data_IF_834800307171
#
_entry.id   IF_834800307171
#
_cell.length_a   1.000
_cell.length_b   1.000
_cell.length_c   1.000
_cell.angle_alpha   90.00
_cell.angle_beta   90.00
_cell.angle_gamma   90.00
#
_symmetry.space_group_name_H-M   'P 1'
#
loop_
_entity.id
_entity.type
_entity.pdbx_description
1 polymer ?
#
# COMPACT_ATOMS: atom_id res chain seq x y z
N UNK A 1 -9.24 -25.79 4.51
CA UNK A 1 -8.17 -24.52 5.67
C UNK A 1 -7.78 -26.08 6.83
N UNK A 2 -8.22 -25.45 8.04
CA UNK A 2 -7.10 -26.42 9.11
C UNK A 2 -7.51 -27.84 8.54
N UNK A 3 -8.22 -28.48 8.21
CA UNK A 3 -8.72 -29.62 7.63
C UNK A 3 -8.12 -29.98 6.04
N UNK A 4 -7.37 -28.99 5.53
CA UNK A 4 -6.79 -28.60 3.89
C UNK A 4 -5.18 -28.96 3.68
N UNK A 5 -4.90 -28.94 5.16
CA UNK A 5 -3.07 -29.22 5.48
C UNK A 5 -2.86 -27.97 4.50
N UNK A 6 -3.17 -26.60 4.42
CA UNK A 6 -2.98 -25.44 4.05
C UNK A 6 -1.75 -24.52 4.64
N UNK A 7 -0.30 -24.52 3.79
CA UNK A 7 -0.01 -24.15 4.52
C UNK A 7 0.83 -22.72 4.35
N UNK A 8 -0.41 -21.58 3.69
CA UNK A 8 -0.65 -20.37 4.22
C UNK A 8 0.54 -19.23 3.11
N UNK A 9 1.70 -19.98 2.94
CA UNK A 9 2.43 -19.10 1.30
C UNK A 9 1.95 -18.64 0.54
N UNK A 10 1.88 -17.68 -0.09
CA UNK A 10 1.60 -17.05 -0.84
C UNK A 10 2.41 -17.91 -2.39
N UNK A 11 1.27 -18.66 -3.20
CA UNK A 11 1.67 -19.17 -4.40
C UNK A 11 1.58 -17.99 -5.61
N UNK A 12 0.33 -17.06 -5.60
CA UNK A 12 0.18 -16.00 -6.22
C UNK A 12 0.13 -14.79 -5.56
N UNK A 13 0.25 -13.68 -6.26
CA UNK A 13 0.39 -12.15 -5.51
C UNK A 13 -0.73 -11.89 -6.21
N UNK A 14 -1.82 -11.72 -5.03
CA UNK A 14 -3.44 -11.59 -5.57
C UNK A 14 -3.82 -9.92 -5.19
N UNK A 15 -4.21 -9.58 -5.94
CA UNK A 15 -5.07 -8.07 -5.37
C UNK A 15 -6.54 -7.79 -6.61
N UNK A 16 -6.96 -6.97 -5.17
CA UNK A 16 -8.33 -6.91 -6.12
C UNK A 16 -9.15 -5.47 -6.56
N UNK A 17 -8.98 -5.62 -7.94
CA UNK A 17 -9.65 -3.85 -8.73
C UNK A 17 -11.10 -4.04 -8.16
N UNK A 18 -11.53 -3.03 -6.88
CA UNK A 18 -12.94 -3.13 -6.33
C UNK A 18 -13.51 -2.43 -7.99
N UNK A 19 -14.08 -2.38 -8.94
CA UNK A 19 -14.77 -2.33 -9.79
C UNK A 19 -16.24 -2.40 -9.83
N UNK A 20 -17.62 -1.63 -10.05
CA UNK A 20 -18.74 -2.57 -10.94
C UNK A 20 -19.30 -1.85 -12.23
N UNK A 21 -18.72 -1.44 -12.80
CA UNK A 21 -18.90 -0.74 -14.06
C UNK A 21 -17.29 0.29 -14.63
N UNK A 22 -18.12 0.30 -16.12
CA UNK A 22 -16.96 0.70 -16.51
C UNK A 22 -15.83 1.77 -16.35
N UNK A 23 -16.93 2.87 -16.02
CA UNK A 23 -16.63 4.12 -15.57
C UNK A 23 -15.12 3.54 -14.54
N UNK A 24 -15.49 2.68 -13.31
CA UNK A 24 -14.48 2.43 -12.10
C UNK A 24 -13.52 1.90 -12.51
N UNK A 25 -13.71 1.41 -14.04
CA UNK A 25 -12.59 0.32 -14.83
C UNK A 25 -11.55 1.04 -15.07
N UNK A 26 -12.40 2.26 -16.11
CA UNK A 26 -11.07 3.34 -16.63
C UNK A 26 -10.51 3.88 -15.13
N UNK A 27 -11.12 4.62 -13.93
CA UNK A 27 -10.73 5.11 -13.24
C UNK A 27 -9.57 4.25 -12.69
N UNK A 28 -9.43 2.72 -12.57
CA UNK A 28 -8.69 2.32 -11.23
C UNK A 28 -7.40 1.75 -12.86
N UNK A 29 -7.67 1.79 -13.83
CA UNK A 29 -6.44 1.48 -14.82
C UNK A 29 -6.03 2.91 -15.25
N UNK A 30 -6.56 4.28 -14.92
CA UNK A 30 -5.95 5.18 -14.76
C UNK A 30 -4.90 5.99 -13.95
N UNK A 31 -5.20 5.68 -12.84
CA UNK A 31 -5.01 5.80 -11.55
C UNK A 31 -3.34 4.73 -11.88
N UNK A 32 -3.30 3.59 -12.02
CA UNK A 32 -2.25 2.62 -11.91
C UNK A 32 -1.35 2.42 -13.31
N UNK A 33 -1.83 3.27 -14.38
CA UNK A 33 -1.42 3.98 -15.49
C UNK A 33 -0.53 4.97 -15.16
N UNK A 34 -1.28 5.77 -14.49
CA UNK A 34 -0.56 7.15 -14.17
C UNK A 34 0.68 7.28 -12.68
N UNK A 35 0.68 6.28 -11.65
CA UNK A 35 1.53 5.91 -11.12
C UNK A 35 2.62 4.90 -11.35
N UNK A 36 2.29 3.90 -12.41
CA UNK A 36 3.22 3.21 -12.91
C UNK A 36 4.27 4.03 -14.07
N UNK A 37 3.49 5.06 -14.59
CA UNK A 37 4.24 5.61 -16.02
C UNK A 37 4.42 6.78 -16.07
N UNK A 38 3.61 7.62 -15.11
CA UNK A 38 4.00 9.05 -15.09
C UNK A 38 2.97 9.57 -13.94
N UNK A 39 4.16 9.44 -12.83
CA UNK A 39 3.73 9.91 -11.48
C UNK A 39 4.03 11.30 -11.95
N UNK A 40 3.30 12.40 -10.98
CA UNK A 40 4.25 13.41 -10.85
C UNK A 40 5.31 13.30 -9.23
N UNK A 41 5.86 13.71 -9.81
CA UNK A 41 7.42 13.59 -8.82
C UNK A 41 7.32 13.97 -7.33
N UNK A 42 6.78 15.74 -6.95
CA UNK A 42 6.64 16.27 -6.02
C UNK A 42 6.02 15.60 -5.01
N UNK A 43 5.32 14.06 -5.11
CA UNK A 43 5.21 13.53 -4.11
C UNK A 43 5.43 12.33 -3.61
N UNK A 44 6.33 11.25 -4.70
CA UNK A 44 6.82 10.26 -4.53
C UNK A 44 8.18 10.44 -2.89
N UNK A 45 9.17 10.90 -2.65
CA UNK A 45 9.41 10.91 -1.95
C UNK A 45 8.62 11.42 -0.65
N UNK A 46 7.55 10.66 -0.29
CA UNK A 46 6.81 11.46 0.83
C UNK A 46 5.83 10.49 1.77
N UNK A 47 6.60 9.59 2.67
CA UNK A 47 5.95 8.98 3.90
C UNK A 47 4.80 9.58 4.89
N UNK A 48 3.74 9.53 5.15
CA UNK A 48 2.39 9.57 6.15
C UNK A 48 2.37 8.35 6.92
N UNK A 49 2.75 9.26 8.15
CA UNK A 49 2.66 7.84 9.41
C UNK A 49 1.66 8.82 10.29
N UNK A 50 0.21 8.70 10.14
CA UNK A 50 -0.56 8.38 11.00
C UNK A 50 -1.36 7.79 12.22
N UNK A 51 -1.15 8.27 13.37
CA UNK A 51 -1.27 7.02 14.54
C UNK A 51 -1.92 7.14 15.62
N UNK A 52 -3.46 6.88 15.87
CA UNK A 52 -4.73 6.78 16.62
C UNK A 52 -4.00 5.95 18.26
N UNK A 53 -4.39 6.21 19.05
CA UNK A 53 -4.39 5.23 20.13
C UNK A 53 -5.35 4.21 20.07
N UNK A 54 -5.18 3.06 20.57
CA UNK A 54 -5.97 1.90 20.31
C UNK A 54 -6.68 1.32 21.85
N UNK A 55 -5.99 1.94 22.82
CA UNK A 55 -6.36 1.51 24.55
C UNK A 55 -5.49 2.78 25.16
N UNK A 56 -6.11 3.01 26.31
CA UNK A 56 -5.55 3.78 27.00
C UNK A 56 -3.75 3.56 27.20
N UNK A 57 -3.37 2.68 27.70
CA UNK A 57 -2.00 1.25 27.76
C UNK A 57 -1.43 1.62 26.86
N UNK A 58 -1.86 1.52 25.49
CA UNK A 58 -1.30 2.10 23.87
C UNK A 58 0.35 2.35 23.59
N UNK A 59 1.03 2.09 23.81
CA UNK A 59 1.92 3.51 23.13
C UNK A 59 2.23 2.98 21.72
N UNK A 60 1.72 3.94 20.78
CA UNK A 60 1.25 4.20 19.61
C UNK A 60 2.57 4.87 18.49
N UNK A 61 3.82 5.34 19.15
CA UNK A 61 4.94 5.54 18.45
C UNK A 61 5.87 4.56 17.95
N UNK A 62 5.70 3.72 18.56
CA UNK A 62 7.10 2.45 18.43
C UNK A 62 7.36 2.15 17.19
N UNK A 63 6.13 1.58 16.37
CA UNK A 63 5.60 1.11 15.01
C UNK A 63 5.73 2.44 13.68
N UNK A 64 5.01 3.50 14.12
CA UNK A 64 5.34 4.29 13.07
C UNK A 64 7.27 4.92 13.36
N UNK A 65 7.64 4.83 14.04
CA UNK A 65 8.63 5.64 14.55
C UNK A 65 10.01 4.14 13.73
N UNK A 66 9.31 3.40 13.55
CA UNK A 66 10.12 2.47 13.14
C UNK A 66 10.17 1.93 11.34
N UNK A 67 9.29 2.29 10.63
CA UNK A 67 8.47 2.45 9.68
C UNK A 67 9.60 4.26 9.28
N UNK A 68 9.19 5.16 9.84
CA UNK A 68 9.91 6.50 9.87
C UNK A 68 11.44 6.35 9.74
N UNK A 69 12.03 5.31 10.74
CA UNK A 69 13.87 5.20 10.80
C UNK A 69 14.07 3.96 9.31
N UNK A 70 13.03 3.78 8.34
CA UNK A 70 13.59 2.56 7.26
C UNK A 70 13.44 3.73 5.78
N UNK A 71 13.07 4.70 6.16
CA UNK A 71 12.85 5.75 4.85
C UNK A 71 14.25 6.12 4.98
N UNK A 72 14.66 6.42 3.60
CA UNK A 72 15.60 7.29 3.69
C UNK A 72 15.77 8.94 3.49
N UNK A 73 17.04 9.01 4.09
CA UNK A 73 17.18 10.41 4.72
C UNK A 73 16.66 11.96 4.01
N UNK A 74 16.42 11.15 2.66
CA UNK A 74 15.81 12.62 1.48
C UNK A 74 14.76 12.60 1.76
N UNK A 75 13.71 11.41 2.29
CA UNK A 75 12.01 11.49 1.82
C UNK A 75 11.87 12.35 3.31
N UNK A 76 10.54 12.95 2.80
CA UNK A 76 10.02 13.98 4.18
C UNK A 76 9.03 12.88 4.84
N UNK A 77 9.43 12.59 5.67
CA UNK A 77 8.33 11.85 6.86
C UNK A 77 7.29 12.76 7.77
N UNK A 78 5.78 12.48 7.02
CA UNK A 78 4.83 12.87 8.12
C UNK A 78 4.57 12.29 9.38
N UNK A 79 4.94 12.34 10.28
CA UNK A 79 4.11 11.97 11.99
C UNK A 79 3.44 12.60 12.28
N UNK A 80 1.98 12.12 12.42
CA UNK A 80 0.44 12.82 13.09
C UNK A 80 0.40 11.65 14.40
N UNK A 81 0.11 12.13 15.49
CA UNK A 81 0.46 11.43 16.50
C UNK A 81 -1.25 11.54 17.57
N UNK A 82 -1.82 10.99 17.83
CA UNK A 82 -3.03 11.33 18.46
C UNK A 82 -2.50 12.15 19.94
N UNK A 83 -2.29 11.74 20.74
CA UNK A 83 -1.53 11.72 21.93
C UNK A 83 -0.50 13.00 21.87
N UNK A 84 -0.27 13.57 21.20
CA UNK A 84 0.91 14.88 21.10
C UNK A 84 -0.65 15.60 20.17
N UNK A 85 -1.81 15.51 19.79
CA UNK A 85 -2.62 16.43 19.01
C UNK A 85 -2.23 16.61 17.56
N UNK A 86 -1.43 15.87 17.18
CA UNK A 86 -0.70 16.38 15.55
C UNK A 86 -1.53 15.61 14.79
N UNK A 87 -2.28 14.63 15.00
CA UNK A 87 -3.35 13.72 14.18
C UNK A 87 -4.60 14.60 14.19
N UNK A 88 -5.00 15.16 12.90
CA UNK A 88 -6.66 15.85 13.28
C UNK A 88 -6.98 15.67 11.89
N UNK A 89 -8.43 15.41 11.81
CA UNK A 89 -9.20 14.98 10.56
C UNK A 89 -9.13 15.64 9.33
N UNK A 90 -8.60 17.54 9.54
CA UNK A 90 -8.33 18.75 8.92
C UNK A 90 -6.84 18.04 8.20
N UNK A 91 -5.99 18.23 9.58
CA UNK A 91 -4.84 18.03 9.21
C UNK A 91 -4.72 16.40 8.15
N UNK A 92 -5.05 15.20 8.67
CA UNK A 92 -5.28 14.56 7.59
C UNK A 92 -5.46 14.29 6.27
N UNK A 93 -6.62 15.32 5.94
CA UNK A 93 -7.43 15.38 4.81
C UNK A 93 -6.23 16.59 4.01
N UNK A 94 -6.41 17.58 4.93
CA UNK A 94 -4.53 18.45 4.20
C UNK A 94 -3.49 17.65 3.35
N UNK A 95 -3.12 17.19 3.95
CA UNK A 95 -1.58 15.74 4.01
C UNK A 95 -2.14 14.97 2.60
N UNK A 96 -3.35 14.57 2.86
CA UNK A 96 -4.33 13.58 1.51
C UNK A 96 -3.88 14.63 0.33
N UNK A 97 -4.93 15.94 0.38
CA UNK A 97 -5.09 16.62 -0.80
C UNK A 97 -3.55 17.34 -1.56
N UNK A 98 -2.69 17.25 -0.47
CA UNK A 98 -1.45 17.33 -1.00
C UNK A 98 -0.36 16.21 -1.62
N UNK A 99 -0.69 15.05 -1.18
CA UNK A 99 -0.70 13.59 -1.87
C UNK A 99 1.04 13.16 -1.24
N UNK A 100 1.01 11.78 -1.11
CA UNK A 100 2.36 11.16 -0.59
C UNK A 100 1.92 9.76 -1.18
N UNK A 101 3.38 9.01 -1.16
CA UNK A 101 3.61 8.20 -2.15
C UNK A 101 3.65 7.24 -1.20
N UNK A 102 3.93 6.60 -0.01
CA UNK A 102 3.88 5.90 1.10
C UNK A 102 3.33 6.30 1.99
N UNK A 103 1.93 5.54 3.11
CA UNK A 103 1.72 5.89 4.23
C UNK A 103 1.39 4.52 4.80
N UNK A 104 1.23 4.59 6.59
CA UNK A 104 1.15 3.56 7.31
C UNK A 104 0.18 3.99 8.02
N UNK A 105 -1.34 3.78 8.02
CA UNK A 105 -1.57 4.76 9.22
C UNK A 105 -3.07 3.15 10.32
N UNK A 106 -2.58 3.99 11.51
CA UNK A 106 -3.10 3.17 12.58
C UNK A 106 -4.23 3.83 13.82
N UNK A 107 -5.47 2.86 13.93
CA UNK A 107 -6.32 3.62 14.63
C UNK A 107 -7.55 2.55 14.36
N UNK A 108 -8.35 2.76 15.49
CA UNK A 108 -9.82 1.80 15.31
C UNK A 108 -10.61 2.33 13.72
N UNK A 109 -11.23 1.04 13.33
CA UNK A 109 -11.29 1.24 12.00
C UNK A 109 -12.86 0.61 11.68
N UNK A 110 -13.72 0.45 11.10
CA UNK A 110 -14.97 0.45 10.69
C UNK A 110 -15.18 0.00 9.17
N UNK A 111 -16.07 0.17 8.34
CA UNK A 111 -16.32 -0.18 7.15
C UNK A 111 -16.34 1.28 6.38
N UNK A 112 -16.68 2.02 7.39
CA UNK A 112 -16.60 3.72 6.94
C UNK A 112 -15.76 4.95 7.47
N UNK A 113 -14.62 4.20 7.95
CA UNK A 113 -13.30 5.26 8.18
C UNK A 113 -12.40 4.87 9.16
N UNK A 114 -11.10 5.28 9.84
CA UNK A 114 -10.51 5.19 10.96
C UNK A 114 -10.40 6.45 11.93
N UNK A 115 -10.17 5.56 12.53
CA UNK A 115 -10.53 6.49 13.83
C UNK A 115 -9.54 6.81 14.81
N UNK A 116 -10.10 7.89 15.96
CA UNK A 116 -8.92 8.22 16.82
C UNK A 116 -10.16 7.91 17.91
N UNK A 117 -9.26 7.76 19.35
CA UNK A 117 -9.36 6.68 20.50
C UNK A 117 -10.25 7.70 21.21
N UNK A 118 -9.93 9.02 21.87
CA UNK A 118 -10.31 10.06 22.11
C UNK A 118 -11.27 10.65 21.20
N UNK A 119 -11.84 9.94 19.92
CA UNK A 119 -12.92 11.31 19.18
C UNK A 119 -13.43 10.77 18.04
N UNK A 120 -13.69 11.24 16.82
CA UNK A 120 -14.03 10.54 15.75
C UNK A 120 -13.16 9.93 14.72
N UNK A 121 -13.31 9.77 13.68
CA UNK A 121 -12.77 9.67 12.24
C UNK A 121 -12.05 10.91 12.03
N UNK A 122 -10.37 10.75 12.02
CA UNK A 122 -9.52 11.26 11.26
C UNK A 122 -9.56 10.81 9.55
N UNK A 123 -10.08 10.27 9.54
CA UNK A 123 -10.38 10.27 7.71
C UNK A 123 -11.70 9.52 7.54
N UNK A 124 -12.71 9.62 7.38
CA UNK A 124 -14.08 8.62 6.89
C UNK A 124 -14.29 8.74 5.65
N UNK A 125 -15.12 8.02 5.13
CA UNK A 125 -15.11 7.81 3.95
C UNK A 125 -15.70 8.49 2.83
N UNK A 126 -16.82 9.69 4.08
CA UNK A 126 -16.83 11.08 3.42
C UNK A 126 -16.06 11.90 2.95
N UNK A 127 -15.21 11.81 3.72
CA UNK A 127 -13.58 12.54 3.55
C UNK A 127 -12.58 11.95 2.38
N UNK A 128 -13.19 10.45 2.27
CA UNK A 128 -12.14 9.98 0.79
C UNK A 128 -12.87 10.50 -0.11
N UNK A 129 -13.86 10.74 -0.09
CA UNK A 129 -15.42 11.10 -1.74
C UNK A 129 -14.73 12.68 -1.66
N UNK A 130 -14.35 13.33 -1.14
CA UNK A 130 -14.16 14.39 -1.01
C UNK A 130 -12.45 14.92 -1.05
N UNK A 131 -11.70 14.05 -1.94
CA UNK A 131 -10.38 14.13 -1.70
C UNK A 131 -9.93 14.77 -2.99
N UNK A 132 -9.00 15.96 -3.16
CA UNK A 132 -8.78 16.65 -4.15
C UNK A 132 -7.18 16.22 -4.62
N UNK A 133 -6.42 15.68 -3.80
CA UNK A 133 -5.15 15.34 -4.28
C UNK A 133 -4.44 15.00 -6.06
N UNK A 134 -6.02 15.28 -7.13
CA UNK A 134 -5.21 14.60 -8.55
C UNK A 134 -4.73 12.88 -8.74
N UNK A 135 -3.65 13.37 -9.38
CA UNK A 135 -2.82 12.40 -9.59
C UNK A 135 -1.60 11.71 -9.15
N UNK A 136 -1.32 12.98 -8.01
CA UNK A 136 -0.51 12.39 -6.73
C UNK A 136 -1.43 11.13 -5.86
N UNK A 137 -1.64 9.84 -6.55
CA UNK A 137 -1.85 8.84 -5.74
C UNK A 137 -1.11 8.04 -5.22
N UNK A 138 -1.39 8.12 -3.47
CA UNK A 138 -0.39 6.80 -3.27
C UNK A 138 -1.05 5.45 -2.93
N UNK A 139 0.10 4.81 -1.69
CA UNK A 139 -0.31 3.33 -1.31
C UNK A 139 -0.50 3.74 0.17
N UNK A 140 -1.83 3.04 0.71
CA UNK A 140 -1.38 2.39 2.26
C UNK A 140 -2.02 1.43 2.47
N UNK A 141 -0.81 1.21 3.73
CA UNK A 141 -1.75 -0.18 5.07
C UNK A 141 -2.49 0.41 6.08
N UNK A 142 -3.11 -0.53 6.77
CA UNK A 142 -3.23 0.10 8.10
C UNK A 142 -3.90 -1.50 8.99
N UNK A 143 -3.87 -0.94 9.76
CA UNK A 143 -3.89 -2.00 11.20
C UNK A 143 -5.60 -1.59 11.20
N UNK A 144 -6.17 -0.95 10.84
CA UNK A 144 -7.49 -0.30 10.88
C UNK A 144 -8.42 -1.68 11.17
N UNK A 145 -9.58 -2.07 11.81
CA UNK A 145 -10.49 -2.93 11.78
C UNK A 145 -11.46 -2.63 10.63
N UNK A 146 -11.73 -3.87 9.87
CA UNK A 146 -12.98 -3.84 8.83
C UNK A 146 -12.95 -2.76 7.50
N UNK A 147 -11.85 -2.41 7.66
CA UNK A 147 -11.78 -0.74 6.98
C UNK A 147 -11.78 -1.58 5.37
N UNK A 148 -11.53 -2.32 5.04
CA UNK A 148 -11.37 -3.66 3.75
C UNK A 148 -12.66 -4.27 3.87
N UNK A 149 -14.00 -4.31 4.37
CA UNK A 149 -14.74 -5.34 4.84
C UNK A 149 -15.66 -4.62 3.48
N UNK A 150 -15.68 -4.77 2.37
CA UNK A 150 -16.46 -4.42 1.26
C UNK A 150 -17.51 -5.61 1.24
N UNK A 151 -17.61 -6.93 2.23
CA UNK A 151 -18.53 -7.30 1.94
C UNK A 151 -19.76 -7.25 3.36
N UNK A 152 -19.26 -5.94 4.47
CA UNK A 152 -19.69 -5.68 5.00
C UNK A 152 -20.97 -4.95 4.89
N UNK A 153 -20.98 -4.17 3.79
CA UNK A 153 -21.60 -2.93 3.16
C UNK A 153 -22.57 -3.22 2.51
N UNK A 154 -23.86 -4.23 2.35
CA UNK A 154 -24.30 -4.70 1.31
C UNK A 154 -24.85 -3.58 0.55
N UNK A 155 -24.57 -3.29 -1.12
CA UNK A 155 -24.78 -1.81 -1.71
C UNK A 155 -24.51 -0.58 -2.09
N UNK A 156 -22.96 -0.90 -1.00
CA UNK A 156 -22.29 0.18 -0.76
C UNK A 156 -20.58 -0.20 -1.00
N UNK A 157 -19.89 0.98 -0.62
CA UNK A 157 -18.34 0.82 -0.64
C UNK A 157 -17.93 0.63 0.74
N UNK A 158 -17.04 0.09 0.97
CA UNK A 158 -16.14 -0.11 2.56
C UNK A 158 -14.96 1.43 2.06
N UNK A 159 -14.50 1.34 3.25
CA UNK A 159 -13.69 2.58 3.26
C UNK A 159 -12.55 2.42 2.22
N UNK A 160 -11.84 1.17 2.08
CA UNK A 160 -10.95 0.85 1.45
C UNK A 160 -11.35 1.39 -0.03
N UNK A 161 -12.58 0.74 -0.60
CA UNK A 161 -13.24 1.40 -2.05
C UNK A 161 -13.59 2.40 -1.81
N UNK A 162 -13.55 3.25 -1.13
CA UNK A 162 -13.72 4.91 -1.55
C UNK A 162 -12.63 5.42 -1.64
N UNK A 163 -11.48 4.87 -1.29
CA UNK A 163 -10.15 5.93 -1.68
C UNK A 163 -9.62 5.36 -3.21
N UNK A 164 -9.90 3.93 -2.91
CA UNK A 164 -9.35 3.43 -4.55
C UNK A 164 -10.34 4.32 -5.50
N UNK A 165 -11.24 3.95 -5.63
CA UNK A 165 -12.45 4.42 -6.29
C UNK A 165 -13.00 6.21 -6.43
N UNK A 166 -12.02 6.82 -5.45
CA UNK A 166 -12.27 7.96 -5.37
C UNK A 166 -11.56 9.00 -7.33
N UNK A 167 -12.47 9.47 -7.83
CA UNK A 167 -11.63 10.08 -8.95
C UNK A 167 -11.42 11.40 -9.35
N UNK A 168 -10.46 11.59 -9.62
CA UNK A 168 -9.58 12.48 -9.01
C UNK A 168 -9.15 13.06 -7.91
N UNK A 169 -8.57 12.28 -7.35
CA UNK A 169 -7.87 11.78 -6.05
C UNK A 169 -7.94 10.39 -5.32
N UNK A 170 -7.60 10.53 -3.86
CA UNK A 170 -8.05 8.98 -3.22
C UNK A 170 -6.38 8.33 -3.60
N UNK A 171 -6.22 7.20 -3.58
CA UNK A 171 -5.30 6.37 -3.43
C UNK A 171 -5.12 5.73 -4.76
N UNK A 172 -3.82 4.99 -5.34
CA UNK A 172 -4.00 4.08 -5.94
C UNK A 172 -3.82 2.37 -5.99
N UNK A 173 -3.91 2.58 -4.65
CA UNK A 173 -3.83 1.15 -3.73
C UNK A 173 -4.02 0.97 -2.55
N UNK A 174 -4.42 0.43 -1.68
CA UNK A 174 -4.83 0.00 0.04
C UNK A 174 -4.98 -1.32 0.36
N UNK A 175 -3.93 -1.62 1.16
CA UNK A 175 -4.03 -2.92 2.18
C UNK A 175 -4.53 -2.72 3.49
N UNK A 176 -5.88 -2.99 3.51
CA UNK A 176 -7.18 -3.12 4.64
C UNK A 176 -7.55 -4.14 4.80
N UNK A 177 -7.88 -4.17 6.02
CA UNK A 177 -8.60 -5.78 6.98
C UNK A 177 -10.40 -5.61 6.96
N UNK A 178 -10.40 -7.02 6.13
CA UNK A 178 -11.60 -7.28 5.81
C UNK A 178 -12.53 -7.29 7.57
N UNK A 179 -12.13 -7.54 8.33
CA UNK A 179 -12.43 -8.00 9.56
C UNK A 179 -11.36 -7.08 10.65
N UNK A 180 -10.99 -8.11 11.85
CA UNK A 180 -10.11 -7.64 13.11
C UNK A 180 -8.64 -7.26 12.36
N UNK A 181 -8.29 -6.17 12.79
CA UNK A 181 -6.19 -6.22 13.13
C UNK A 181 -6.25 -6.09 14.01
N UNK A 182 -4.77 -6.66 14.41
CA UNK A 182 -4.30 -6.56 15.69
C UNK A 182 -3.17 -5.61 16.37
N UNK A 183 -2.96 -4.84 17.29
CA UNK A 183 -2.04 -4.46 17.76
C UNK A 183 -1.25 -4.64 18.67
N UNK A 184 -0.55 -4.19 19.56
CA UNK A 184 0.58 -4.63 20.55
C UNK A 184 -0.11 -5.25 21.62
N UNK A 185 0.78 -6.33 21.82
CA UNK A 185 0.49 -7.15 23.30
C UNK A 185 0.09 -6.57 24.42
N UNK A 186 -0.55 -6.49 25.37
CA UNK A 186 -0.56 -5.57 26.70
C UNK A 186 0.70 -6.19 28.10
N UNK A 187 1.07 -5.19 28.08
CA UNK A 187 1.90 -5.40 29.60
C UNK A 187 3.35 -4.89 29.47
N UNK A 188 3.91 -5.28 27.99
CA UNK A 188 5.52 -4.20 27.18
C UNK A 188 5.34 -3.93 26.13
N UNK A 189 5.52 -2.87 24.81
CA UNK A 189 5.48 -2.92 24.24
C UNK A 189 6.16 -3.72 23.13
N UNK A 190 5.42 -4.75 22.86
CA UNK A 190 5.68 -5.88 21.36
C UNK A 190 4.81 -5.77 20.32
N UNK A 191 5.40 -5.83 19.17
CA UNK A 191 4.39 -5.62 18.15
C UNK A 191 3.37 -6.53 18.13
N UNK A 192 1.91 -6.23 17.85
CA UNK A 192 1.16 -6.74 17.03
C UNK A 192 1.21 -7.96 16.26
N UNK A 193 0.53 -8.73 15.78
CA UNK A 193 0.19 -9.37 14.16
C UNK A 193 -0.12 -8.86 13.25
N UNK A 194 -1.11 -7.34 13.54
CA UNK A 194 -0.96 -6.34 12.08
C UNK A 194 0.22 -5.52 12.03
N UNK A 195 0.73 -4.89 13.36
CA UNK A 195 1.68 -4.36 13.39
C UNK A 195 3.42 -5.00 12.81
N UNK A 196 3.09 -5.99 12.75
CA UNK A 196 4.42 -6.83 12.08
C UNK A 196 4.01 -6.84 10.65
N UNK A 197 3.12 -7.63 10.18
CA UNK A 197 2.64 -7.38 8.69
C UNK A 197 3.49 -6.28 8.24
N UNK A 198 2.74 -5.06 8.54
CA UNK A 198 2.93 -3.91 7.92
C UNK A 198 4.10 -3.49 8.20
N UNK A 199 4.94 -3.36 9.21
CA UNK A 199 6.18 -3.01 9.48
C UNK A 199 7.21 -3.74 8.39
N UNK A 200 7.12 -5.56 8.40
CA UNK A 200 8.05 -5.91 7.52
C UNK A 200 7.32 -5.50 6.14
N UNK A 201 6.43 -5.12 5.43
CA UNK A 201 6.03 -4.46 4.13
C UNK A 201 6.86 -3.35 4.21
N UNK A 202 7.35 -2.41 4.56
CA UNK A 202 8.23 -1.38 4.57
C UNK A 202 9.71 -1.76 4.69
N UNK A 203 9.69 -2.93 5.48
CA UNK A 203 11.41 -3.27 5.00
C UNK A 203 11.22 -3.84 4.18
N UNK A 204 10.61 -4.29 3.25
CA UNK A 204 10.33 -5.28 2.28
C UNK A 204 10.48 -4.31 1.05
N UNK A 205 10.44 -2.79 1.08
CA UNK A 205 10.60 -2.04 0.00
C UNK A 205 11.80 -1.48 0.38
N UNK A 206 12.53 -1.14 1.65
CA UNK A 206 13.37 -0.16 1.69
C UNK A 206 14.95 -0.99 1.84
N UNK A 207 14.98 -2.17 2.65
CA UNK A 207 15.86 -3.11 2.47
C UNK A 207 15.85 -4.41 1.85
N UNK A 208 15.10 -4.96 1.29
CA UNK A 208 14.78 -6.31 0.70
C UNK A 208 15.07 -5.87 -0.92
N UNK A 209 14.51 -4.68 -1.01
CA UNK A 209 14.37 -4.11 -2.65
C UNK A 209 13.11 -5.13 -3.42
N UNK A 210 12.26 -5.11 -2.82
CA UNK A 210 11.66 -5.93 -3.23
C UNK A 210 10.21 -4.76 -3.61
N UNK A 211 9.91 -4.40 -4.77
CA UNK A 211 9.15 -3.13 -5.48
C UNK A 211 7.26 -3.79 -6.00
N UNK A 212 7.34 -4.79 -6.48
CA UNK A 212 6.19 -5.01 -6.83
C UNK A 212 4.60 -5.37 -5.61
N UNK A 213 4.11 -4.46 -5.72
CA UNK A 213 3.15 -4.00 -4.78
C UNK A 213 2.21 -5.69 -4.42
N UNK A 214 2.18 -6.54 -5.18
CA UNK A 214 1.39 -7.87 -4.58
C UNK A 214 2.07 -8.91 -3.90
N UNK A 215 3.65 -8.66 -4.54
CA UNK A 215 4.32 -9.13 -3.99
C UNK A 215 5.29 -8.91 -2.60
N UNK A 216 5.74 -7.08 -2.16
CA UNK A 216 5.75 -6.49 -0.85
C UNK A 216 4.91 -7.61 -0.26
N UNK A 217 3.82 -7.13 -0.39
CA UNK A 217 2.50 -7.76 0.40
C UNK A 217 2.73 -9.63 0.92
N UNK A 218 2.62 -9.83 -0.07
CA UNK A 218 2.52 -11.45 0.00
C UNK A 218 3.68 -11.62 1.20
N UNK A 219 5.16 -11.39 0.98
CA UNK A 219 6.34 -11.52 1.19
C UNK A 219 6.19 -11.00 2.80
N UNK A 220 5.42 -9.77 3.01
CA UNK A 220 5.43 -9.66 3.99
C UNK A 220 4.39 -10.20 5.08
N UNK A 221 3.69 -10.83 4.69
CA UNK A 221 2.41 -12.03 5.16
C UNK A 221 3.52 -13.67 5.58
N UNK A 222 4.18 -13.81 4.42
CA UNK A 222 4.65 -15.02 4.83
C UNK A 222 6.01 -15.01 4.97
N UNK A 223 6.52 -14.03 5.74
CA UNK A 223 7.15 -13.98 6.87
C UNK A 223 7.21 -14.07 8.29
N UNK A 224 5.57 -13.96 8.55
CA UNK A 224 5.20 -14.30 9.85
C UNK A 224 4.24 -15.91 9.38
N UNK A 225 3.90 -16.35 9.00
CA UNK A 225 3.05 -18.04 8.70
C UNK A 225 4.17 -18.67 9.87
N UNK A 226 5.14 -19.17 10.11
CA UNK A 226 6.09 -19.89 11.31
C UNK A 226 5.18 -19.54 12.40
N UNK A 227 4.54 -18.42 12.59
CA UNK A 227 4.42 -17.92 13.84
C UNK A 227 2.37 -17.91 13.82
N UNK A 228 2.20 -17.91 13.42
CA UNK A 228 0.69 -18.00 12.63
C UNK A 228 -0.15 -18.68 13.96
N UNK A 229 -0.03 -19.73 14.56
CA UNK A 229 -0.33 -20.40 15.76
C UNK A 229 0.30 -20.64 16.65
N UNK A 230 1.48 -19.74 17.12
CA UNK A 230 2.19 -19.38 18.65
C UNK A 230 2.26 -19.23 19.37
N UNK A 231 0.37 -18.75 19.29
CA UNK A 231 -0.25 -17.96 20.75
C UNK A 231 0.39 -16.52 21.32
N UNK A 232 -0.34 -16.21 22.16
CA UNK A 232 0.58 -14.88 23.69
C UNK A 232 0.58 -13.73 22.14
N UNK A 233 2.25 -12.98 22.68
CA UNK A 233 2.06 -11.86 21.68
C UNK A 233 2.02 -12.40 19.63
N UNK A 234 1.82 -13.71 19.37
CA UNK A 234 1.40 -14.17 17.91
C UNK A 234 0.00 -14.45 17.71
N UNK A 235 -0.61 -14.46 19.01
CA UNK A 235 -2.51 -14.78 18.94
C UNK A 235 -2.87 -13.90 17.69
N UNK A 236 -3.62 -14.46 16.89
CA UNK A 236 -3.88 -13.83 15.72
C UNK A 236 -3.27 -13.80 14.64
N UNK A 237 -2.32 -14.02 14.82
CA UNK A 237 -1.10 -14.06 13.25
C UNK A 237 -1.36 -14.43 12.25
N UNK A 238 -2.14 -15.92 12.62
CA UNK A 238 -3.28 -16.69 11.11
C UNK A 238 -4.01 -15.82 10.65
N UNK A 239 -4.91 -15.10 11.38
CA UNK A 239 -6.36 -14.02 11.07
C UNK A 239 -5.89 -13.21 10.22
N UNK A 240 -4.60 -12.12 10.68
CA UNK A 240 -3.99 -10.94 10.11
C UNK A 240 -3.36 -11.49 8.52
N UNK A 241 -3.04 -12.69 8.65
CA UNK A 241 -2.42 -13.38 7.40
C UNK A 241 -3.68 -13.34 6.03
N UNK A 242 -4.93 -13.90 7.09
CA UNK A 242 -5.85 -14.40 5.85
C UNK A 242 -6.59 -12.79 5.53
N UNK A 243 -6.65 -11.80 6.13
CA UNK A 243 -8.24 -10.91 6.44
C UNK A 243 -6.99 -9.34 6.09
N UNK A 244 -6.13 -9.31 5.77
CA UNK A 244 -5.04 -7.92 5.52
C UNK A 244 -5.09 -7.87 3.56
N UNK A 245 -5.71 -7.51 2.92
CA UNK A 245 -6.13 -7.45 1.85
C UNK A 245 -5.67 -6.40 0.93
N UNK A 246 -5.34 -6.60 -0.31
CA UNK A 246 -5.08 -5.49 -1.63
C UNK A 246 -6.13 -5.46 -1.99
N UNK A 247 -6.50 -4.21 -2.55
CA UNK A 247 -7.28 -3.25 -3.57
C UNK A 247 -6.70 -2.48 -4.05
N UNK A 248 -6.08 -2.79 -5.22
CA UNK A 248 -5.15 -2.65 -5.99
C UNK A 248 -4.59 -3.37 -7.22
N UNK A 249 -3.53 -3.03 -8.12
CA UNK A 249 -2.81 -4.00 -9.18
C UNK A 249 -1.61 -4.50 -8.27
N UNK A 250 -1.92 -5.81 -7.95
CA UNK A 250 -0.33 -6.67 -7.51
C UNK A 250 1.04 -6.43 -8.13
N UNK A 251 0.40 -6.30 -9.69
CA UNK A 251 1.80 -5.87 -10.61
C UNK A 251 2.24 -4.63 -9.99
N UNK A 252 2.09 -3.18 -10.36
CA UNK A 252 1.98 -2.16 -9.85
C UNK A 252 3.33 -1.97 -9.06
N UNK A 253 4.59 -1.34 -9.56
CA UNK A 253 6.01 -0.82 -9.19
C UNK A 253 5.92 -0.06 -8.23
N UNK A 254 6.26 -0.31 -7.06
CA UNK A 254 6.24 0.62 -6.24
C UNK A 254 7.90 1.45 -6.43
N UNK A 255 7.40 3.27 -6.74
CA UNK A 255 8.18 3.97 -6.45
C UNK A 255 8.96 4.20 -5.28
N UNK A 256 10.46 4.60 -5.56
CA UNK A 256 11.66 4.65 -4.03
C UNK A 256 12.04 6.22 -4.42
N UNK A 257 12.00 6.64 -5.42
CA UNK A 257 12.39 7.54 -5.90
C UNK A 257 11.99 8.26 -7.40
N UNK A 258 12.60 9.41 -7.70
CA UNK A 258 11.77 9.96 -9.02
C UNK A 258 11.87 9.35 -9.88
N UNK A 259 10.84 9.11 -10.75
CA UNK A 259 11.13 8.01 -12.04
C UNK A 259 11.90 8.85 -13.32
N UNK A 260 13.44 7.69 -13.24
CA UNK A 260 14.25 8.63 -14.45
C UNK A 260 14.04 8.34 -15.94
N UNK A 261 14.13 8.91 -16.76
CA UNK A 261 14.09 8.76 -17.97
C UNK A 261 14.74 8.00 -18.33
N UNK A 262 14.26 7.08 -19.18
CA UNK A 262 14.96 5.32 -20.31
C UNK A 262 15.15 6.42 -21.88
N UNK A 263 15.98 6.30 -22.18
CA UNK A 263 16.87 6.33 -23.56
C UNK A 263 16.82 4.48 -24.00
N UNK A 264 15.79 4.49 -24.82
CA UNK A 264 16.25 3.19 -25.77
C UNK A 264 16.70 3.25 -27.07
N UNK A 265 17.63 2.42 -27.16
CA UNK A 265 18.66 2.03 -28.92
C UNK A 265 18.31 1.29 -29.04
N UNK A 266 17.64 0.78 -30.02
CA UNK A 266 17.05 -0.64 -30.73
C UNK A 266 17.25 -0.53 -32.38
N UNK A 267 17.72 -1.86 -33.01
CA UNK A 267 17.64 -2.15 -34.12
C UNK A 267 16.98 -1.49 -35.07
N UNK A 268 16.60 -0.39 -36.15
CA UNK A 268 15.49 0.54 -36.88
C UNK A 268 15.17 -1.08 -37.95
N UNK A 269 15.20 -2.48 -37.62
CA UNK A 269 14.38 -3.30 -38.15
C UNK A 269 15.28 -4.69 -37.93
N UNK A 270 13.99 -5.60 -37.46
CA UNK A 270 14.72 -7.06 -36.86
C UNK A 270 13.71 -7.69 -37.95
N UNK A 271 15.19 -8.70 -38.61
CA UNK A 271 14.81 -9.37 -39.61
C UNK A 271 13.77 -10.91 -39.62
N UNK A 272 13.32 -11.39 -40.47
CA UNK A 272 12.59 -12.51 -40.51
C UNK A 272 13.12 -13.97 -39.74
N UNK A 273 13.17 -14.78 -38.61
CA UNK A 273 13.85 -15.98 -38.18
C UNK A 273 14.00 -15.41 -36.58
N UNK A 274 14.73 -16.79 -36.42
CA UNK A 274 15.12 -16.61 -34.88
C UNK A 274 16.75 -15.94 -34.66
N UNK A 275 16.71 -15.11 -34.20
CA UNK A 275 17.93 -13.77 -33.86
C UNK A 275 17.70 -13.10 -32.48
N UNK A 276 18.99 -13.12 -31.95
CA UNK A 276 18.91 -12.00 -30.65
C UNK A 276 18.67 -10.25 -31.59
N UNK A 277 17.97 -9.50 -30.65
CA UNK A 277 17.57 -8.25 -30.80
C UNK A 277 18.59 -7.73 -29.54
N UNK A 278 19.61 -7.00 -30.07
CA UNK A 278 20.61 -5.76 -28.80
C UNK A 278 19.45 -4.62 -28.85
N UNK A 279 19.63 -4.69 -27.24
CA UNK A 279 18.76 -3.15 -27.07
C UNK A 279 19.56 -2.42 -26.09
N UNK A 280 19.79 -1.38 -26.25
CA UNK A 280 20.49 -0.51 -25.12
C UNK A 280 19.09 0.41 -24.30
N UNK A 281 19.36 0.34 -23.07
CA UNK A 281 18.74 1.21 -22.13
C UNK A 281 19.21 2.08 -21.17
N UNK A 282 19.55 3.43 -21.50
CA UNK A 282 20.23 4.25 -20.75
C UNK A 282 19.63 5.29 -20.06
N UNK A 283 19.77 6.11 -19.25
CA UNK A 283 19.19 7.29 -18.05
C UNK A 283 20.45 7.85 -18.24
N UNK A 284 20.40 9.29 -19.23
CA UNK A 284 21.15 10.39 -19.76
C UNK A 284 21.88 9.40 -20.27
N UNK A 285 23.57 9.56 -20.26
CA UNK A 285 24.02 8.79 -21.12
C UNK A 285 24.94 7.91 -20.30
N UNK A 286 24.33 6.80 -19.32
CA UNK A 286 24.87 5.37 -18.15
C UNK A 286 24.00 4.70 -18.86
N UNK A 287 24.65 3.95 -18.98
CA UNK A 287 23.50 2.39 -19.68
C UNK A 287 22.74 2.23 -18.07
N UNK A 288 21.56 1.38 -18.44
CA UNK A 288 20.90 1.42 -17.16
C UNK A 288 21.36 -0.84 -17.46
N UNK A 289 21.33 -1.38 -15.65
CA UNK A 289 21.41 -2.18 -15.70
C UNK A 289 19.92 -2.99 -15.13
N UNK A 290 19.81 -4.85 -15.69
CA UNK A 290 18.74 -5.30 -15.62
C UNK A 290 17.29 -4.29 -15.77
N UNK A 291 17.60 -3.48 -17.27
CA UNK A 291 16.21 -3.23 -17.66
C UNK A 291 15.84 -4.16 -18.08
N UNK A 292 14.11 -4.22 -17.97
CA UNK A 292 13.39 -5.25 -19.05
C UNK A 292 13.00 -4.59 -20.00
N UNK A 293 13.34 -5.29 -20.99
CA UNK A 293 12.82 -5.10 -22.62
C UNK A 293 12.11 -6.17 -22.68
N UNK A 294 10.66 -5.59 -23.54
CA UNK A 294 9.48 -6.48 -24.07
C UNK A 294 9.59 -6.22 -25.55
N UNK A 295 9.80 -6.96 -26.19
CA UNK A 295 9.34 -7.19 -27.73
C UNK A 295 7.90 -7.70 -27.98
N UNK A 296 7.10 -6.73 -28.69
CA UNK A 296 5.82 -6.89 -28.59
C UNK A 296 4.93 -6.74 -29.92
N UNK A 297 4.18 -7.45 -30.99
CA UNK A 297 3.97 -7.09 -32.51
C UNK A 297 2.65 -6.90 -31.90
N UNK A 298 1.56 -5.81 -32.26
CA UNK A 298 0.08 -5.34 -31.87
C UNK A 298 0.10 -4.34 -31.12
N UNK A 299 -1.19 -4.72 -30.49
CA UNK A 299 -1.76 -3.40 -29.51
C UNK A 299 -1.54 -4.32 -28.06
N UNK A 300 -1.27 -3.57 -26.98
CA UNK A 300 -1.83 -4.20 -25.86
C UNK A 300 -2.65 -3.25 -25.19
N UNK A 301 -3.80 -3.69 -24.84
CA UNK A 301 -4.86 -3.29 -24.41
C UNK A 301 -4.37 -2.83 -23.00
N UNK A 302 -3.92 -1.17 -22.27
CA UNK A 302 -3.87 -0.78 -21.16
C UNK A 302 -4.20 -1.09 -20.03
#
# INVERSE_FOLDING_TARGET
ELSDDVDMYSDVYVGRASVYNVSMAQNFIYKVMTYEKNPPTDYIKRLMLPTAILWDSYDERPMQDSIARMAPGDWQVSKMYERNGTLTRQGMIDTMNVGYNLGHWEGHGNENGIYLYYSGAYLSSSDADALVNGDRVGIANSIGCSCGGWDLVPGGDCFAEHLVNRVGGGLCAVMMNARYGWGAWIGYYVPGPSERLDTTFYYNIFYNNIYHLGETHAVAKDAWVPYADSGNQYEYTRWCIYELNLLGCPEMPIWTDDPAVLTVTSPASIPIGNQNVDVTVTTGESPVNNALVCLIKGRILP
#
